data_IF_525781531729
#
_entry.id   IF_525781531729
#
_cell.length_a   1.000
_cell.length_b   1.000
_cell.length_c   1.000
_cell.angle_alpha   90.00
_cell.angle_beta   90.00
_cell.angle_gamma   90.00
#
_symmetry.space_group_name_H-M   'P 1'
#
loop_
_entity.id
_entity.type
_entity.pdbx_description
1 polymer ?
#
# COMPACT_ATOMS: atom_id res chain seq x y z
N UNK A 1 28.49 1.72 7.65
CA UNK A 1 27.40 2.31 6.60
C UNK A 1 26.23 1.05 6.65
N UNK A 2 25.11 1.38 6.75
CA UNK A 2 24.07 0.65 6.32
C UNK A 2 22.67 1.14 5.94
N UNK A 3 22.26 1.24 4.42
CA UNK A 3 21.11 0.13 4.47
C UNK A 3 20.64 0.64 3.04
N UNK A 4 20.59 -0.63 2.40
CA UNK A 4 20.60 -0.24 1.43
C UNK A 4 18.94 -0.91 1.56
N UNK A 5 18.10 -0.53 1.78
CA UNK A 5 16.56 -1.00 1.76
C UNK A 5 16.00 -0.60 0.17
N UNK A 6 16.24 -1.84 -0.38
CA UNK A 6 16.21 -2.17 -1.75
C UNK A 6 14.80 -3.06 -1.52
N UNK A 7 13.70 -2.11 -1.84
CA UNK A 7 12.73 -2.76 -2.19
C UNK A 7 12.78 -3.67 -3.20
N UNK A 8 11.20 -4.24 -3.54
CA UNK A 8 11.17 -5.13 -4.63
C UNK A 8 11.59 -4.52 -6.18
N UNK A 9 11.80 -5.31 -6.77
CA UNK A 9 12.54 -4.97 -8.08
C UNK A 9 11.52 -4.31 -8.97
N UNK A 10 11.17 -3.73 -9.39
CA UNK A 10 10.79 -2.45 -10.41
C UNK A 10 11.00 -2.20 -12.07
N UNK A 11 9.97 -2.17 -12.57
CA UNK A 11 9.90 -2.37 -14.02
C UNK A 11 10.53 -0.78 -14.42
N UNK A 12 10.99 -0.86 -15.79
CA UNK A 12 11.76 0.20 -16.24
C UNK A 12 11.06 1.78 -16.01
N UNK A 13 9.51 1.44 -16.68
CA UNK A 13 8.60 2.27 -16.51
C UNK A 13 7.91 3.12 -14.68
N UNK A 14 8.68 2.30 -13.73
CA UNK A 14 8.06 2.47 -12.59
C UNK A 14 6.62 2.10 -11.87
N UNK A 15 5.67 1.92 -12.72
CA UNK A 15 4.48 1.26 -12.89
C UNK A 15 4.17 0.09 -11.53
N UNK A 16 5.33 -0.68 -11.75
CA UNK A 16 4.89 -1.86 -11.11
C UNK A 16 6.67 -1.94 -10.24
N UNK A 17 5.91 -3.13 -8.93
CA UNK A 17 7.19 -3.96 -8.68
C UNK A 17 7.00 -5.33 -8.45
N UNK A 18 7.92 -6.03 -9.37
CA UNK A 18 8.05 -7.44 -9.35
C UNK A 18 8.45 -8.27 -7.94
N UNK A 19 7.00 -9.36 -7.43
CA UNK A 19 7.18 -10.03 -6.48
C UNK A 19 7.00 -11.39 -6.47
N UNK A 20 8.18 -12.53 -6.82
CA UNK A 20 7.92 -13.39 -6.82
C UNK A 20 7.05 -14.11 -8.30
N UNK A 21 8.07 -13.27 -9.42
CA UNK A 21 7.86 -13.57 -10.41
C UNK A 21 6.11 -12.52 -10.93
N UNK A 22 5.33 -11.88 -10.14
CA UNK A 22 4.34 -12.13 -9.90
C UNK A 22 4.48 -10.06 -10.23
N UNK A 23 3.67 -9.40 -11.04
CA UNK A 23 3.84 -7.63 -11.00
C UNK A 23 2.86 -7.23 -10.33
N UNK A 24 2.86 -6.18 -9.39
CA UNK A 24 1.96 -5.21 -8.63
C UNK A 24 1.81 -4.23 -8.44
N UNK A 25 1.51 -3.17 -8.47
CA UNK A 25 1.42 -1.80 -9.12
C UNK A 25 2.26 -1.27 -8.01
N UNK A 26 2.85 -0.22 -7.90
CA UNK A 26 4.08 0.29 -7.50
C UNK A 26 2.87 1.69 -6.32
N UNK A 27 4.08 2.21 -5.66
CA UNK A 27 3.29 3.03 -4.57
C UNK A 27 3.56 4.16 -5.69
N UNK A 28 2.60 5.84 -5.66
CA UNK A 28 2.53 6.57 -6.52
C UNK A 28 3.99 7.24 -5.82
N UNK A 29 4.73 7.88 -7.32
CA UNK A 29 5.71 8.28 -6.48
C UNK A 29 5.52 9.57 -6.35
N UNK A 30 4.69 10.38 -6.99
CA UNK A 30 4.41 11.82 -6.82
C UNK A 30 3.77 12.31 -4.93
N UNK A 31 3.57 10.95 -4.48
CA UNK A 31 3.47 10.95 -2.77
C UNK A 31 4.50 11.30 -2.29
N UNK A 32 4.28 12.49 -1.48
CA UNK A 32 5.46 12.71 -0.46
C UNK A 32 5.87 11.36 0.32
N UNK A 33 7.71 11.45 0.93
CA UNK A 33 7.85 10.16 1.14
C UNK A 33 7.18 10.07 2.82
N UNK A 34 7.42 11.48 3.23
CA UNK A 34 6.56 11.46 4.90
C UNK A 34 5.10 11.01 4.95
N UNK A 35 4.32 11.57 3.94
CA UNK A 35 2.86 10.67 3.56
C UNK A 35 2.72 9.06 3.38
N UNK A 36 3.54 9.23 2.33
CA UNK A 36 3.79 7.42 2.01
C UNK A 36 4.57 6.74 3.25
N UNK A 37 5.59 7.61 4.28
CA UNK A 37 5.71 6.53 4.98
C UNK A 37 4.67 6.75 6.48
N UNK A 38 3.86 7.75 6.81
CA UNK A 38 2.10 6.93 7.48
C UNK A 38 1.31 6.32 7.09
N UNK A 39 1.19 6.49 5.47
CA UNK A 39 0.84 5.35 4.90
C UNK A 39 0.77 4.08 5.23
N UNK A 40 2.41 3.77 5.02
CA UNK A 40 2.83 2.41 5.16
C UNK A 40 2.88 1.66 6.73
N UNK A 41 2.66 2.88 7.97
CA UNK A 41 2.53 2.77 8.77
C UNK A 41 1.11 2.42 8.87
N UNK A 42 0.32 3.19 8.69
CA UNK A 42 -1.41 2.63 8.84
C UNK A 42 -1.81 1.47 8.52
N UNK A 43 -0.92 1.36 7.52
CA UNK A 43 -1.20 -0.28 6.57
C UNK A 43 -0.38 -0.86 7.39
N UNK A 44 0.08 -1.01 7.97
CA UNK A 44 1.31 -2.40 8.72
C UNK A 44 -0.27 -2.60 10.31
N UNK A 45 -0.48 -1.17 11.00
CA UNK A 45 -1.28 -1.02 11.86
C UNK A 45 -2.49 -2.14 11.57
N UNK A 46 -3.05 -1.90 10.46
CA UNK A 46 -4.36 -2.26 9.84
C UNK A 46 -4.63 -3.78 9.79
N UNK A 47 -3.32 -4.17 9.42
CA UNK A 47 -2.82 -5.51 8.81
C UNK A 47 -2.72 -6.53 10.46
N UNK A 48 -2.14 -5.60 11.10
CA UNK A 48 -1.97 -6.16 12.46
C UNK A 48 -3.35 -6.55 13.26
N UNK A 49 -4.19 -5.64 13.04
CA UNK A 49 -5.98 -5.84 13.27
C UNK A 49 -6.50 -6.57 12.98
N UNK A 50 -6.04 -7.00 11.17
CA UNK A 50 -6.52 -8.10 10.77
C UNK A 50 -6.25 -9.31 11.56
N UNK A 51 -5.03 -9.51 11.88
CA UNK A 51 -4.36 -10.32 12.44
C UNK A 51 -5.37 -11.20 13.89
N UNK A 52 -5.43 -10.17 14.85
CA UNK A 52 -6.11 -10.13 15.71
C UNK A 52 -7.51 -10.36 16.17
N UNK A 53 -8.31 -9.69 14.82
CA UNK A 53 -9.81 -9.88 14.55
C UNK A 53 -10.01 -11.45 14.29
N UNK A 54 -9.09 -11.70 13.63
CA UNK A 54 -9.27 -13.26 12.93
C UNK A 54 -8.69 -14.28 14.07
N UNK A 55 -7.80 -13.75 14.82
CA UNK A 55 -8.10 -14.72 16.58
C UNK A 55 -9.13 -14.61 17.38
N UNK A 56 -9.75 -13.59 17.41
CA UNK A 56 -10.81 -13.25 17.83
C UNK A 56 -12.09 -13.95 17.69
N UNK A 57 -12.12 -13.81 16.13
CA UNK A 57 -13.21 -14.34 15.33
C UNK A 57 -14.24 -13.23 15.53
N UNK A 58 -13.75 -12.22 15.69
CA UNK A 58 -14.70 -11.16 15.43
C UNK A 58 -14.76 -10.56 13.92
N UNK A 59 -15.76 -10.63 13.36
CA UNK A 59 -15.60 -10.72 11.78
C UNK A 59 -16.07 -9.17 11.44
N UNK A 60 -16.71 -8.34 12.50
CA UNK A 60 -16.78 -6.85 12.41
C UNK A 60 -15.59 -6.36 12.80
N UNK A 61 -14.76 -6.44 13.36
CA UNK A 61 -13.70 -6.03 13.55
C UNK A 61 -12.85 -6.44 11.94
N UNK A 62 -13.05 -7.65 11.75
CA UNK A 62 -12.56 -8.03 10.85
C UNK A 62 -12.44 -7.29 9.35
N UNK A 63 -13.92 -7.21 9.25
CA UNK A 63 -14.40 -6.56 8.38
C UNK A 63 -13.73 -4.97 8.50
N UNK A 64 -13.75 -3.99 9.31
CA UNK A 64 -13.12 -2.90 9.76
C UNK A 64 -12.01 -2.69 9.28
N UNK A 65 -11.18 -3.46 10.30
CA UNK A 65 -9.64 -4.05 9.86
C UNK A 65 -9.19 -3.89 8.21
N UNK A 66 -9.89 -5.03 7.16
CA UNK A 66 -10.39 -5.15 6.23
C UNK A 66 -10.12 -4.13 5.27
N UNK A 67 -11.02 -3.24 5.39
CA UNK A 67 -10.93 -1.87 4.83
C UNK A 67 -10.29 -1.00 5.56
N UNK A 68 -9.49 -1.07 6.49
CA UNK A 68 -8.44 -0.23 6.52
C UNK A 68 -7.67 -0.07 5.84
N UNK A 69 -7.05 -1.97 5.01
CA UNK A 69 -6.11 -2.39 4.52
C UNK A 69 -6.00 -1.98 2.90
N UNK A 70 -7.68 -1.90 2.59
CA UNK A 70 -8.14 -1.35 1.46
C UNK A 70 -7.53 -0.32 1.55
N UNK A 71 -8.13 0.75 2.04
CA UNK A 71 -7.89 2.87 2.28
C UNK A 71 -6.28 2.56 1.86
N UNK A 72 -5.30 2.06 2.71
CA UNK A 72 -4.35 2.90 2.80
C UNK A 72 -3.99 2.37 1.62
N UNK A 73 -4.13 1.23 0.93
CA UNK A 73 -3.62 0.60 -0.23
C UNK A 73 -3.99 1.71 -1.65
N UNK A 74 -4.92 2.06 -1.50
CA UNK A 74 -6.04 2.65 -2.42
C UNK A 74 -5.06 4.60 -2.40
N UNK A 75 -5.12 5.02 -0.97
CA UNK A 75 -4.53 5.97 -0.88
C UNK A 75 -2.67 5.94 -1.24
N UNK A 76 -2.24 5.07 -1.09
CA UNK A 76 -0.42 4.86 -1.69
C UNK A 76 -0.58 4.62 -3.29
N UNK A 77 -1.57 4.23 -3.88
CA UNK A 77 -1.68 4.06 -5.56
C UNK A 77 -1.61 2.49 -5.77
N UNK A 78 -1.32 2.09 -4.71
CA UNK A 78 -1.59 0.27 -5.24
C UNK A 78 -2.60 -0.60 -5.58
N UNK A 79 -3.85 0.58 -5.58
CA UNK A 79 -5.08 -0.17 -5.44
C UNK A 79 -6.36 1.07 -6.39
N UNK A 80 -7.24 0.72 -6.87
CA UNK A 80 -7.81 1.40 -7.41
C UNK A 80 -7.68 2.14 -8.81
N UNK A 81 -7.79 3.43 -9.18
CA UNK A 81 -7.63 3.75 -10.61
C UNK A 81 -5.98 3.71 -10.46
N UNK A 82 -5.27 3.34 -11.60
CA UNK A 82 -3.95 3.86 -11.09
C UNK A 82 -3.42 4.98 -11.57
N UNK A 83 -2.45 5.81 -10.84
CA UNK A 83 -2.02 6.70 -10.72
C UNK A 83 -0.83 7.29 -11.92
N UNK A 84 -0.87 6.39 -12.77
CA UNK A 84 -0.30 6.62 -14.29
C UNK A 84 -1.60 7.29 -15.28
N UNK A 85 -2.90 6.94 -14.63
CA UNK A 85 -4.28 7.37 -15.38
C UNK A 85 -5.16 8.19 -14.90
N UNK A 86 -4.44 9.13 -13.99
CA UNK A 86 -4.77 10.12 -13.24
C UNK A 86 -4.19 10.99 -13.02
N UNK A 87 -5.18 12.56 -13.07
CA UNK A 87 -4.77 13.87 -13.41
C UNK A 87 -3.79 14.08 -12.20
N UNK A 88 -2.81 15.07 -11.78
CA UNK A 88 -2.43 15.39 -10.65
C UNK A 88 -3.67 15.83 -9.58
N UNK A 89 -4.53 16.33 -9.85
CA UNK A 89 -5.80 16.89 -9.35
C UNK A 89 -6.20 15.59 -8.88
N UNK A 90 -6.33 14.55 -9.22
CA UNK A 90 -7.24 13.39 -9.08
C UNK A 90 -5.81 12.47 -8.03
N UNK A 91 -4.64 12.79 -7.48
CA UNK A 91 -3.75 12.42 -7.01
C UNK A 91 -3.68 12.77 -5.76
N UNK A 92 -4.06 13.77 -5.57
CA UNK A 92 -3.87 14.57 -3.62
C UNK A 92 -5.30 14.01 -3.20
#
# INVERSE_FOLDING_TARGET
MPSERSGPERTDDGRYIVVKGRRWRATDPDIPEADAAALRSHLMAARRAVKEAGRAADDAALRRARERVQQAKVALGERGTPWWEQSPAERS
#
